data_IF_956332007332
#
_entry.id   IF_956332007332
#
_cell.length_a   1.000
_cell.length_b   1.000
_cell.length_c   1.000
_cell.angle_alpha   90.00
_cell.angle_beta   90.00
_cell.angle_gamma   90.00
#
_symmetry.space_group_name_H-M   'P 1'
#
loop_
_entity.id
_entity.type
_entity.pdbx_description
1 polymer ?
#
# COMPACT_ATOMS: atom_id res chain seq x y z
N UNK A 1 -8.00 8.14 -32.53
CA UNK A 1 -8.57 8.82 -31.75
C UNK A 1 -10.07 9.29 -32.52
N UNK A 2 -9.74 8.73 -33.62
CA UNK A 2 -11.19 9.69 -34.73
C UNK A 2 -12.43 8.69 -34.33
N UNK A 3 -12.31 7.18 -33.97
CA UNK A 3 -13.71 6.44 -33.25
C UNK A 3 -14.19 7.24 -32.43
N UNK A 4 -13.37 7.76 -31.37
CA UNK A 4 -13.89 8.30 -29.98
C UNK A 4 -15.06 9.67 -30.46
N UNK A 5 -14.65 10.27 -31.52
CA UNK A 5 -15.14 11.69 -31.63
C UNK A 5 -16.31 11.46 -33.12
N UNK A 6 -16.32 9.82 -33.42
CA UNK A 6 -17.08 10.21 -34.63
C UNK A 6 -18.71 9.48 -34.34
N UNK A 7 -19.65 10.47 -34.82
CA UNK A 7 -21.23 10.25 -34.13
C UNK A 7 -21.50 8.55 -35.11
N UNK A 8 -20.83 8.54 -35.77
CA UNK A 8 -21.46 7.05 -36.40
C UNK A 8 -20.58 5.59 -35.34
N UNK A 9 -19.57 5.89 -35.27
CA UNK A 9 -19.22 4.85 -34.18
C UNK A 9 -19.39 5.04 -32.67
N UNK A 10 -19.68 3.99 -31.55
CA UNK A 10 -20.15 3.72 -30.54
C UNK A 10 -18.78 3.99 -29.71
N UNK A 11 -19.06 5.22 -29.13
CA UNK A 11 -17.27 6.08 -28.88
C UNK A 11 -17.25 5.21 -27.93
N UNK A 12 -18.23 4.53 -27.18
CA UNK A 12 -17.68 3.46 -25.55
C UNK A 12 -17.29 2.12 -26.45
N UNK A 13 -17.79 1.56 -27.14
CA UNK A 13 -17.10 0.47 -28.01
C UNK A 13 -15.73 0.79 -27.97
N UNK A 14 -14.72 2.13 -29.10
CA UNK A 14 -13.90 2.03 -29.21
C UNK A 14 -13.15 2.29 -27.93
N UNK A 15 -13.79 2.91 -26.95
CA UNK A 15 -12.86 3.22 -25.64
C UNK A 15 -12.61 1.72 -24.97
N UNK A 16 -13.67 1.19 -25.03
CA UNK A 16 -13.62 -0.25 -24.20
C UNK A 16 -12.79 -0.90 -25.09
N UNK A 17 -12.29 -1.27 -26.50
CA UNK A 17 -11.60 -1.96 -26.88
C UNK A 17 -10.19 -1.43 -26.86
N UNK A 18 -10.00 -0.51 -26.73
CA UNK A 18 -8.68 0.50 -26.90
C UNK A 18 -8.31 0.37 -25.05
N UNK A 19 -9.08 0.39 -23.89
CA UNK A 19 -9.06 0.10 -22.42
C UNK A 19 -8.20 -1.21 -22.23
N UNK A 20 -9.12 -2.34 -22.96
CA UNK A 20 -8.81 -3.62 -23.17
C UNK A 20 -7.53 -3.86 -23.69
N UNK A 21 -7.01 -3.45 -24.72
CA UNK A 21 -6.05 -3.24 -25.30
C UNK A 21 -4.74 -2.81 -24.84
N UNK A 22 -4.94 -1.50 -23.91
CA UNK A 22 -3.91 -0.61 -23.35
C UNK A 22 -3.11 -1.49 -22.41
N UNK A 23 -3.64 -2.43 -21.93
CA UNK A 23 -2.58 -3.13 -21.15
C UNK A 23 -1.81 -3.61 -21.79
N UNK A 24 -1.24 -3.70 -22.76
CA UNK A 24 -0.05 -4.12 -23.67
C UNK A 24 0.81 -3.03 -24.00
N UNK A 25 2.26 -3.15 -23.69
CA UNK A 25 2.55 -2.31 -23.55
C UNK A 25 3.67 -1.60 -25.12
N UNK A 26 2.77 -2.39 -25.69
CA UNK A 26 2.97 -2.01 -27.23
C UNK A 26 2.14 -1.28 -27.57
N UNK A 27 0.53 -1.06 -27.03
CA UNK A 27 -0.54 -0.26 -27.05
C UNK A 27 -0.14 1.51 -26.33
N UNK A 28 0.55 1.12 -25.15
CA UNK A 28 1.23 2.10 -24.45
C UNK A 28 1.80 3.01 -25.15
N UNK A 29 2.71 2.36 -25.60
CA UNK A 29 3.83 3.00 -26.59
C UNK A 29 3.35 4.11 -27.68
N UNK A 30 2.05 3.89 -28.42
CA UNK A 30 1.41 4.52 -29.29
C UNK A 30 1.15 6.15 -28.59
N UNK A 31 0.75 6.08 -27.35
CA UNK A 31 0.53 7.35 -26.36
C UNK A 31 1.46 7.99 -25.40
N UNK A 32 2.84 7.45 -26.32
CA UNK A 32 4.01 8.26 -26.21
C UNK A 32 4.36 9.69 -26.59
N UNK A 33 3.57 9.48 -27.92
CA UNK A 33 3.46 10.84 -28.85
C UNK A 33 1.95 11.76 -28.03
N UNK A 34 2.71 12.56 -27.26
CA UNK A 34 1.60 12.77 -26.49
C UNK A 34 0.38 13.57 -26.62
N UNK A 35 0.17 13.74 -28.07
CA UNK A 35 -0.94 14.65 -28.94
C UNK A 35 -2.36 13.60 -28.62
N UNK A 36 -2.02 12.20 -28.90
CA UNK A 36 -3.43 11.50 -28.51
C UNK A 36 -3.75 11.10 -26.70
N UNK A 37 -2.58 11.16 -26.60
CA UNK A 37 -3.13 11.42 -24.85
C UNK A 37 -3.59 12.78 -24.37
N UNK A 38 -3.25 13.89 -25.06
CA UNK A 38 -3.72 15.26 -24.70
C UNK A 38 -5.18 15.57 -25.19
N UNK A 39 -5.85 14.66 -26.64
CA UNK A 39 -7.10 14.59 -26.80
C UNK A 39 -7.99 13.93 -25.48
N UNK A 40 -7.18 12.80 -25.22
CA UNK A 40 -7.52 11.71 -24.22
C UNK A 40 -8.28 12.27 -22.89
N UNK A 41 -7.18 13.08 -22.33
CA UNK A 41 -7.32 14.44 -21.88
C UNK A 41 -8.29 15.10 -21.62
N UNK A 42 -8.33 16.28 -22.85
CA UNK A 42 -9.74 16.92 -23.27
C UNK A 42 -10.56 16.20 -22.64
N UNK A 43 -11.39 15.40 -22.99
CA UNK A 43 -12.48 14.55 -23.30
C UNK A 43 -12.87 14.24 -21.96
N UNK A 44 -11.79 13.92 -21.49
CA UNK A 44 -12.06 13.68 -19.45
C UNK A 44 -12.58 14.99 -18.76
N UNK A 45 -12.07 16.25 -18.97
CA UNK A 45 -12.16 17.60 -18.54
C UNK A 45 -13.39 18.11 -19.37
N UNK A 46 -14.00 17.36 -20.31
CA UNK A 46 -15.33 17.61 -21.16
C UNK A 46 -16.23 17.68 -20.29
N UNK A 47 -17.21 18.58 -19.67
CA UNK A 47 -18.75 18.44 -19.19
C UNK A 47 -19.46 17.74 -19.95
N UNK A 48 -19.09 17.25 -21.05
CA UNK A 48 -20.45 16.92 -22.29
C UNK A 48 -20.44 15.28 -22.48
N UNK A 49 -19.65 14.54 -21.75
CA UNK A 49 -19.47 13.35 -21.39
C UNK A 49 -20.18 12.63 -20.53
N UNK A 50 -21.41 11.37 -21.02
CA UNK A 50 -21.96 10.95 -19.96
C UNK A 50 -21.08 9.95 -18.89
N UNK A 51 -21.66 9.59 -17.90
CA UNK A 51 -20.86 9.30 -16.84
C UNK A 51 -20.40 7.74 -17.43
N UNK A 52 -21.11 7.00 -18.19
CA UNK A 52 -20.63 5.94 -18.65
C UNK A 52 -19.58 5.75 -19.69
N UNK A 53 -19.37 6.72 -20.20
CA UNK A 53 -17.95 6.49 -21.29
C UNK A 53 -17.10 7.72 -20.36
N UNK A 54 -17.14 8.31 -19.34
CA UNK A 54 -16.16 8.60 -18.51
C UNK A 54 -15.57 7.88 -18.12
N UNK A 55 -16.35 6.82 -16.99
CA UNK A 55 -15.96 5.60 -16.67
C UNK A 55 -14.64 4.57 -17.33
N UNK A 56 -15.63 4.47 -18.97
CA UNK A 56 -14.29 3.75 -19.65
C UNK A 56 -13.23 4.51 -19.83
N UNK A 57 -12.87 5.77 -19.95
CA UNK A 57 -12.06 6.51 -20.43
C UNK A 57 -11.42 6.37 -19.20
N UNK A 58 -11.78 6.58 -18.27
CA UNK A 58 -11.08 6.56 -16.38
C UNK A 58 -10.01 5.03 -16.33
N UNK A 59 -10.68 4.04 -17.05
CA UNK A 59 -10.18 2.91 -17.49
C UNK A 59 -9.23 2.48 -18.14
N UNK A 60 -9.26 3.32 -19.43
CA UNK A 60 -8.42 3.28 -20.13
C UNK A 60 -6.76 4.52 -19.88
N UNK A 61 -7.42 5.39 -19.12
CA UNK A 61 -6.13 6.59 -18.22
C UNK A 61 -5.53 5.89 -17.51
N UNK A 62 -6.15 5.17 -16.53
CA UNK A 62 -5.96 4.02 -15.95
C UNK A 62 -4.76 3.10 -16.07
N UNK A 63 -5.18 1.76 -17.83
CA UNK A 63 -4.02 1.20 -18.03
C UNK A 63 -3.11 2.23 -18.58
N UNK A 64 -3.12 3.24 -18.68
CA UNK A 64 -2.63 3.77 -19.30
C UNK A 64 -1.37 4.56 -18.45
N UNK A 65 -1.63 5.01 -17.48
CA UNK A 65 -0.61 5.32 -16.25
C UNK A 65 -0.04 4.24 -15.33
N UNK A 66 -0.33 3.30 -16.07
CA UNK A 66 1.49 2.00 -15.21
C UNK A 66 2.45 2.28 -15.90
N UNK A 67 2.60 2.46 -16.87
CA UNK A 67 3.30 3.54 -17.69
C UNK A 67 4.13 4.72 -16.71
N UNK A 68 6.02 4.61 -16.92
CA UNK A 68 5.85 6.04 -16.12
C UNK A 68 6.10 7.27 -16.68
N UNK A 69 6.39 6.93 -18.07
CA UNK A 69 6.28 8.84 -18.90
C UNK A 69 4.91 9.10 -18.88
N UNK A 70 3.74 7.92 -19.14
CA UNK A 70 2.57 8.90 -19.42
C UNK A 70 1.86 9.07 -17.67
N UNK A 71 2.07 8.71 -16.87
CA UNK A 71 1.84 8.66 -15.71
C UNK A 71 2.28 10.09 -15.49
N UNK A 72 3.56 10.83 -15.39
CA UNK A 72 4.47 11.39 -15.14
C UNK A 72 4.10 12.56 -16.14
N UNK A 73 3.00 12.50 -17.11
CA UNK A 73 2.46 13.50 -18.13
C UNK A 73 1.48 13.83 -17.38
N UNK A 74 0.53 13.12 -16.93
CA UNK A 74 -0.54 12.68 -16.57
C UNK A 74 -0.64 13.58 -14.83
N UNK A 75 0.54 13.44 -14.49
CA UNK A 75 0.47 13.97 -13.24
C UNK A 75 0.73 15.65 -12.79
N UNK A 76 1.46 16.02 -14.05
CA UNK A 76 1.40 17.39 -14.42
C UNK A 76 0.58 18.01 -15.11
N UNK A 77 -0.51 17.48 -15.36
CA UNK A 77 -2.06 18.15 -16.05
C UNK A 77 -2.93 18.70 -14.35
N UNK A 78 -2.52 19.41 -13.95
CA UNK A 78 -3.03 20.47 -12.69
C UNK A 78 -4.36 19.97 -12.21
N UNK A 79 -4.98 20.95 -13.69
CA UNK A 79 -6.55 20.74 -14.18
C UNK A 79 -7.10 19.63 -14.24
N UNK A 80 -6.33 18.71 -14.75
CA UNK A 80 -7.19 17.01 -14.42
C UNK A 80 -7.39 16.93 -12.75
N UNK A 81 -6.15 17.11 -12.34
CA UNK A 81 -6.15 16.09 -10.92
C UNK A 81 -7.35 17.03 -9.98
N UNK A 82 -7.45 17.98 -10.27
CA UNK A 82 -8.67 18.85 -9.42
C UNK A 82 -9.87 18.33 -9.92
N UNK A 83 -10.09 17.79 -11.12
CA UNK A 83 -11.53 17.25 -12.06
C UNK A 83 -11.51 16.01 -11.24
N UNK A 84 -10.51 15.48 -10.88
CA UNK A 84 -10.39 13.50 -10.54
C UNK A 84 -10.51 13.95 -9.13
N UNK A 85 -10.16 14.59 -8.38
CA UNK A 85 -10.38 14.48 -7.02
C UNK A 85 -11.68 14.98 -7.00
N UNK A 86 -12.74 15.98 -7.34
CA UNK A 86 -13.83 16.50 -6.95
C UNK A 86 -15.00 15.41 -7.77
N UNK A 87 -14.09 14.63 -8.79
CA UNK A 87 -15.08 13.50 -9.14
C UNK A 87 -15.10 12.77 -8.18
N UNK A 88 -14.56 12.18 -7.62
CA UNK A 88 -13.88 10.92 -6.44
C UNK A 88 -14.82 11.52 -5.20
N UNK A 89 -14.94 12.53 -5.19
CA UNK A 89 -15.58 13.15 -3.69
C UNK A 89 -16.99 12.98 -4.19
N UNK A 90 -17.58 13.32 -5.76
CA UNK A 90 -18.88 13.11 -5.82
C UNK A 90 -19.26 11.81 -6.04
N UNK A 91 -18.42 10.66 -5.94
CA UNK A 91 -18.80 9.55 -6.15
C UNK A 91 -18.83 8.08 -5.45
N UNK A 92 -19.53 7.50 -5.49
CA UNK A 92 -19.62 6.08 -4.64
C UNK A 92 -19.71 4.91 -4.98
N UNK A 93 -20.02 4.77 -6.49
CA UNK A 93 -20.07 3.43 -7.52
C UNK A 93 -18.88 2.90 -8.49
N UNK A 94 -19.48 2.34 -9.20
CA UNK A 94 -18.05 1.86 -9.93
C UNK A 94 -16.71 2.66 -10.45
N UNK A 95 -17.31 3.96 -10.79
CA UNK A 95 -16.91 5.08 -11.39
C UNK A 95 -15.59 5.27 -9.97
N UNK A 96 -15.62 5.12 -8.98
CA UNK A 96 -14.64 5.18 -7.56
C UNK A 96 -13.41 4.43 -7.70
N UNK A 97 -14.27 3.03 -8.33
CA UNK A 97 -12.91 2.11 -7.83
C UNK A 97 -12.12 2.40 -9.34
N UNK A 98 -12.83 2.90 -10.30
CA UNK A 98 -11.60 3.02 -11.84
C UNK A 98 -10.51 4.90 -11.38
N UNK A 99 -11.29 5.32 -10.17
CA UNK A 99 -10.78 6.64 -9.72
C UNK A 99 -9.61 5.93 -8.64
N UNK A 100 -10.16 5.20 -8.16
CA UNK A 100 -8.63 4.49 -6.92
C UNK A 100 -7.71 4.02 -7.83
N UNK A 101 -8.26 3.55 -8.72
CA UNK A 101 -7.12 2.72 -9.77
C UNK A 101 -5.95 3.73 -10.45
N UNK A 102 -6.60 4.84 -10.63
CA UNK A 102 -6.08 5.56 -11.51
C UNK A 102 -5.20 5.96 -10.41
N UNK A 103 -5.67 6.46 -9.11
CA UNK A 103 -4.95 7.22 -8.03
C UNK A 103 -3.55 6.54 -7.33
N UNK A 104 -3.78 5.22 -7.51
CA UNK A 104 -2.74 4.30 -7.25
C UNK A 104 -2.00 4.31 -8.12
N UNK A 105 -2.15 4.62 -9.67
CA UNK A 105 -0.71 4.46 -10.54
C UNK A 105 -0.01 5.95 -10.30
N UNK A 106 -1.26 7.22 -10.10
CA UNK A 106 -0.33 8.14 -10.01
C UNK A 106 -0.12 8.33 -8.74
N UNK A 107 0.12 7.82 -7.75
CA UNK A 107 0.81 8.02 -6.51
C UNK A 107 2.13 7.00 -6.32
N UNK A 108 2.09 6.06 -7.22
CA UNK A 108 3.46 5.38 -7.58
C UNK A 108 4.47 6.11 -7.40
N UNK A 109 4.67 7.14 -7.95
CA UNK A 109 6.41 7.80 -7.68
C UNK A 109 6.18 9.42 -6.77
N UNK A 110 7.14 9.81 -6.59
CA UNK A 110 7.15 11.36 -5.73
C UNK A 110 6.92 12.10 -6.70
N UNK A 111 5.95 13.41 -6.96
CA UNK A 111 5.90 14.10 -7.87
C UNK A 111 5.66 15.68 -6.90
N UNK A 112 6.39 16.75 -7.19
CA UNK A 112 6.44 18.16 -6.82
C UNK A 112 4.87 18.31 -6.76
N UNK A 113 3.96 18.03 -7.66
CA UNK A 113 2.93 18.14 -7.80
C UNK A 113 1.84 17.35 -7.03
N UNK A 114 2.29 16.28 -6.84
CA UNK A 114 1.13 15.42 -5.83
C UNK A 114 1.49 16.03 -4.10
N UNK A 115 2.76 16.44 -4.19
CA UNK A 115 3.14 17.50 -3.05
C UNK A 115 2.49 18.11 -2.75
N UNK A 116 1.61 18.88 -3.46
CA UNK A 116 1.24 19.87 -3.59
C UNK A 116 -0.05 20.02 -3.18
N UNK A 117 -0.89 18.66 -3.52
CA UNK A 117 -2.26 18.38 -3.25
C UNK A 117 -2.21 16.54 -2.23
N UNK A 118 -1.30 15.86 -1.88
CA UNK A 118 -1.51 14.77 -1.12
C UNK A 118 -2.25 15.00 0.03
N UNK A 119 -2.16 16.22 0.96
CA UNK A 119 -2.83 16.39 2.09
C UNK A 119 -4.46 16.45 1.85
N UNK A 120 -5.02 17.34 0.74
CA UNK A 120 -6.41 17.22 0.09
C UNK A 120 -6.52 16.00 -0.11
N UNK A 121 -5.80 14.94 -0.82
CA UNK A 121 -6.33 13.65 -0.68
C UNK A 121 -6.58 13.00 -0.22
N UNK A 122 -5.22 12.95 0.76
CA UNK A 122 -5.13 11.58 1.89
C UNK A 122 -6.11 12.07 2.47
N UNK A 123 -6.99 13.20 2.92
CA UNK A 123 -8.08 13.67 4.20
C UNK A 123 -9.28 12.92 3.39
N UNK A 124 -10.05 13.75 2.03
CA UNK A 124 -10.69 13.39 0.99
C UNK A 124 -10.74 11.41 0.96
N UNK A 125 -9.86 10.64 0.65
CA UNK A 125 -9.65 9.03 1.18
C UNK A 125 -10.36 8.77 2.56
N UNK A 126 -9.20 9.22 3.10
CA UNK A 126 -10.07 8.68 4.93
C UNK A 126 -11.64 9.13 5.28
N UNK A 127 -12.45 10.47 4.31
CA UNK A 127 -14.03 10.32 4.78
C UNK A 127 -14.42 8.98 4.09
N UNK A 128 -13.94 8.68 2.80
CA UNK A 128 -14.73 7.45 1.73
C UNK A 128 -14.56 6.36 2.66
N UNK A 129 -12.96 5.94 3.54
CA UNK A 129 -12.81 4.89 3.87
C UNK A 129 -13.98 4.04 4.60
N UNK A 130 -14.60 4.36 5.44
CA UNK A 130 -15.54 3.59 6.12
C UNK A 130 -16.40 2.51 5.73
N UNK A 131 -17.41 3.46 4.64
CA UNK A 131 -18.10 2.84 3.75
C UNK A 131 -17.61 2.36 2.55
N UNK A 132 -16.36 1.93 2.58
CA UNK A 132 -15.64 1.61 1.44
C UNK A 132 -15.97 -0.05 1.10
N UNK A 133 -16.42 -0.63 0.07
CA UNK A 133 -16.10 -2.24 -0.35
C UNK A 133 -14.62 -2.16 -0.36
N UNK A 134 -13.87 -1.20 -1.19
CA UNK A 134 -12.47 -1.35 -1.65
C UNK A 134 -11.02 -0.82 -0.31
N UNK A 135 -11.65 -1.31 0.53
CA UNK A 135 -10.20 -0.74 1.32
C UNK A 135 -9.06 -1.24 0.95
N UNK A 136 -9.01 -2.16 0.17
CA UNK A 136 -7.44 -2.78 0.26
C UNK A 136 -7.24 -1.76 -0.68
N UNK A 137 -7.87 -1.34 -1.76
CA UNK A 137 -7.23 0.25 -3.09
C UNK A 137 -6.69 1.25 -2.03
N UNK A 138 -7.81 1.77 -0.84
CA UNK A 138 -7.83 2.73 -0.14
C UNK A 138 -6.21 2.45 0.35
N UNK A 139 -6.17 1.65 1.38
CA UNK A 139 -4.76 1.17 1.63
C UNK A 139 -3.69 1.40 0.99
N UNK A 140 -3.93 0.95 -0.08
CA UNK A 140 -2.80 0.72 -1.31
C UNK A 140 -2.54 2.46 -1.69
N UNK A 141 -3.42 3.05 -1.80
CA UNK A 141 -3.18 4.49 -2.31
C UNK A 141 -2.69 5.56 -1.06
N UNK A 142 -3.25 5.19 0.55
CA UNK A 142 -2.83 6.03 1.22
C UNK A 142 -1.36 5.54 1.27
N UNK A 143 -0.91 4.29 1.51
CA UNK A 143 0.34 3.50 1.69
C UNK A 143 1.24 4.64 0.45
N UNK A 144 1.03 4.20 -0.59
CA UNK A 144 2.17 5.23 -1.61
C UNK A 144 1.90 6.09 -1.35
N UNK A 145 0.98 6.96 -0.62
CA UNK A 145 1.37 8.69 -0.16
C UNK A 145 2.17 8.69 0.97
N UNK A 146 1.91 8.18 1.96
CA UNK A 146 3.12 7.71 3.07
C UNK A 146 3.91 7.76 2.97
N UNK A 147 4.30 6.68 2.13
CA UNK A 147 5.78 5.95 1.50
C UNK A 147 6.32 7.43 1.01
N UNK A 148 5.64 8.37 0.43
CA UNK A 148 6.52 9.65 -0.19
C UNK A 148 6.79 10.77 0.28
N UNK A 149 5.45 11.09 0.99
CA UNK A 149 4.90 12.39 2.17
C UNK A 149 5.15 12.21 3.32
N UNK A 150 6.05 12.60 4.12
CA UNK A 150 5.71 12.39 5.65
C UNK A 150 4.56 13.19 6.11
N UNK A 151 4.41 14.35 5.73
CA UNK A 151 3.39 14.55 6.64
C UNK A 151 1.91 13.61 6.08
N UNK A 152 1.85 13.13 5.14
CA UNK A 152 0.80 12.02 5.38
C UNK A 152 0.53 11.29 6.21
N UNK A 153 1.69 10.82 6.98
CA UNK A 153 1.54 10.08 8.17
C UNK A 153 1.01 10.83 9.23
N UNK A 154 1.23 11.87 9.45
CA UNK A 154 0.45 12.71 11.02
C UNK A 154 -0.96 12.93 10.47
N UNK A 155 -1.14 12.90 9.18
CA UNK A 155 -2.93 12.68 9.24
C UNK A 155 -3.51 11.39 9.31
N UNK A 156 -2.86 10.49 8.22
CA UNK A 156 -3.52 9.02 9.05
C UNK A 156 -3.71 9.04 10.22
N UNK A 157 -2.62 9.49 11.42
CA UNK A 157 -2.80 9.54 12.75
C UNK A 157 -3.97 10.09 13.37
N UNK A 158 -3.97 11.21 12.83
CA UNK A 158 -4.99 12.12 13.16
C UNK A 158 -6.28 11.50 13.00
N UNK A 159 -6.74 11.01 11.59
CA UNK A 159 -7.89 10.25 11.55
C UNK A 159 -7.84 8.46 12.20
N UNK A 160 -7.20 8.49 13.02
CA UNK A 160 -7.23 6.97 13.80
C UNK A 160 -6.86 6.13 13.14
N UNK A 161 -6.28 5.95 12.00
CA UNK A 161 -5.74 4.94 10.67
C UNK A 161 -5.91 3.50 11.25
N UNK A 162 -4.58 3.24 12.26
CA UNK A 162 -4.63 2.21 13.13
C UNK A 162 -6.06 1.90 13.48
N UNK A 163 -6.92 2.24 14.45
CA UNK A 163 -7.80 1.47 14.78
C UNK A 163 -8.42 1.05 13.54
N UNK A 164 -8.75 1.77 12.27
CA UNK A 164 -9.22 1.61 11.22
C UNK A 164 -9.11 -0.14 10.41
N UNK A 165 -7.97 -0.17 10.73
CA UNK A 165 -7.10 -1.26 10.38
C UNK A 165 -7.22 -2.24 10.68
N UNK A 166 -7.33 -2.26 11.95
CA UNK A 166 -7.68 -3.27 12.86
C UNK A 166 -8.57 -3.99 12.79
N UNK A 167 -9.91 -2.95 12.54
CA UNK A 167 -11.63 -2.89 12.42
C UNK A 167 -11.22 -3.87 11.19
N UNK A 168 -10.56 -3.51 10.17
CA UNK A 168 -10.84 -4.15 8.48
C UNK A 168 -10.57 -5.29 8.94
N UNK A 169 -9.11 -5.75 9.60
CA UNK A 169 -8.54 -7.23 9.49
C UNK A 169 -9.26 -8.13 10.00
N UNK A 170 -10.41 -7.58 11.45
CA UNK A 170 -10.53 -8.70 11.56
C UNK A 170 -12.40 -8.85 10.97
N UNK A 171 -12.87 -8.07 9.48
CA UNK A 171 -13.90 -8.33 8.95
C UNK A 171 -13.73 -9.35 7.57
N UNK A 172 -12.94 -10.55 8.01
CA UNK A 172 -13.07 -11.69 6.97
C UNK A 172 -11.81 -11.29 6.22
N UNK A 173 -10.81 -11.06 5.70
CA UNK A 173 -9.66 -9.73 5.18
C UNK A 173 -9.32 -11.15 4.39
N UNK A 174 -9.34 -10.98 3.03
CA UNK A 174 -8.44 -11.21 2.05
C UNK A 174 -6.98 -11.05 1.84
N UNK A 175 -6.13 -11.89 1.79
CA UNK A 175 -4.24 -11.73 1.47
C UNK A 175 -4.48 -10.45 1.06
N UNK A 176 -4.72 -9.99 -0.28
CA UNK A 176 -4.31 -8.87 -0.45
C UNK A 176 -4.99 -7.55 0.52
N UNK A 177 -5.92 -7.78 1.35
CA UNK A 177 -6.26 -6.40 1.88
C UNK A 177 -5.26 -6.99 3.43
N UNK A 178 -4.69 -7.61 3.73
CA UNK A 178 -4.34 -7.71 4.93
C UNK A 178 -2.68 -7.44 4.46
N UNK A 179 -2.39 -7.37 3.24
CA UNK A 179 -0.72 -6.94 2.95
C UNK A 179 -0.84 -5.33 2.32
N UNK A 180 -2.06 -4.91 1.85
CA UNK A 180 -2.85 -3.37 1.82
C UNK A 180 -2.13 -3.22 3.44
N UNK A 181 -2.77 -3.24 4.26
CA UNK A 181 -2.99 -2.70 5.52
C UNK A 181 -2.07 -3.13 6.40
N UNK A 182 -1.09 -4.00 6.67
CA UNK A 182 0.44 -4.24 6.91
C UNK A 182 1.50 -3.69 6.38
N UNK A 183 1.37 -3.18 5.13
CA UNK A 183 2.18 -2.09 4.70
C UNK A 183 1.97 -0.94 4.80
N UNK A 184 0.49 -0.35 5.14
CA UNK A 184 0.63 0.88 5.95
C UNK A 184 0.75 1.10 7.10
N UNK A 185 0.93 -0.29 8.14
CA UNK A 185 0.94 -0.42 9.14
C UNK A 185 1.98 0.36 9.38
N UNK A 186 3.05 -0.41 8.67
CA UNK A 186 4.87 -0.50 9.05
C UNK A 186 5.13 0.95 8.49
N UNK A 187 4.40 1.43 7.76
CA UNK A 187 4.82 2.83 7.14
C UNK A 187 4.72 3.75 8.57
N UNK A 188 3.38 3.69 9.04
CA UNK A 188 2.47 4.68 10.01
C UNK A 188 3.58 4.63 11.05
N UNK A 189 3.71 3.18 11.00
CA UNK A 189 4.59 3.01 12.84
C UNK A 189 6.20 3.23 12.44
N UNK A 190 6.60 4.02 11.41
CA UNK A 190 7.89 4.29 11.27
C UNK A 190 8.21 5.48 11.66
N UNK A 191 9.13 5.87 13.32
CA UNK A 191 9.46 6.62 13.64
C UNK A 191 8.15 7.61 14.06
N UNK A 192 6.96 7.34 14.17
CA UNK A 192 5.99 8.05 14.98
C UNK A 192 5.37 7.00 16.45
N UNK A 193 5.45 7.47 17.48
CA UNK A 193 5.35 7.25 18.55
C UNK A 193 3.71 7.13 18.95
N UNK A 194 2.92 7.82 18.36
CA UNK A 194 1.92 7.36 18.47
C UNK A 194 0.87 6.54 17.96
N UNK A 195 1.57 6.28 16.29
CA UNK A 195 1.26 4.61 15.58
C UNK A 195 1.78 3.87 16.37
N UNK A 196 2.91 3.92 17.16
CA UNK A 196 3.63 2.54 17.63
C UNK A 196 2.85 2.44 19.11
N UNK A 197 2.39 2.92 20.08
CA UNK A 197 1.82 3.34 21.30
C UNK A 197 0.19 2.34 20.60
N UNK A 198 -0.17 3.18 19.18
CA UNK A 198 -2.06 2.84 18.77
C UNK A 198 -1.69 1.08 19.04
N UNK A 199 -0.55 0.84 18.18
CA UNK A 199 -0.65 -0.99 17.72
C UNK A 199 -0.17 -1.47 19.02
N UNK A 200 0.53 -0.97 19.62
CA UNK A 200 1.09 -1.66 21.27
C UNK A 200 -0.25 -1.88 21.79
N UNK A 201 -1.48 -1.09 21.77
CA UNK A 201 -2.68 -1.34 22.60
C UNK A 201 -3.43 -2.03 22.29
N UNK A 202 -3.50 -2.98 21.10
CA UNK A 202 -4.21 -3.71 20.33
C UNK A 202 -3.54 -4.93 20.12
N UNK A 203 -4.53 -5.48 21.26
CA UNK A 203 -3.80 -6.89 21.39
C UNK A 203 -4.67 -7.78 20.31
N UNK A 204 -5.39 -7.29 19.47
CA UNK A 204 -6.48 -8.28 18.68
C UNK A 204 -5.49 -7.90 17.31
N UNK A 205 -5.29 -6.68 17.13
CA UNK A 205 -4.47 -6.14 15.73
C UNK A 205 -2.64 -6.94 15.80
N UNK A 206 -2.55 -7.10 17.12
CA UNK A 206 -0.80 -7.69 17.33
C UNK A 206 -1.30 -9.15 17.14
N UNK A 207 -2.27 -9.87 17.53
CA UNK A 207 -2.54 -11.62 17.29
C UNK A 207 -2.67 -11.79 15.94
N UNK A 208 -3.26 -10.91 15.07
CA UNK A 208 -3.66 -10.77 13.38
C UNK A 208 -2.36 -10.82 12.91
N UNK A 209 -1.50 -9.56 13.16
CA UNK A 209 0.00 -9.74 12.77
C UNK A 209 1.27 -10.44 13.16
N UNK A 210 0.72 -11.11 14.11
CA UNK A 210 1.31 -12.28 15.01
C UNK A 210 1.21 -13.23 13.52
N UNK A 211 0.18 -13.32 13.48
CA UNK A 211 -0.25 -14.77 12.47
C UNK A 211 0.32 -14.74 11.35
N UNK A 212 0.18 -13.51 10.66
CA UNK A 212 0.86 -12.91 9.85
C UNK A 212 1.96 -13.65 8.98
N UNK A 213 2.73 -13.16 10.62
CA UNK A 213 4.43 -13.37 10.29
C UNK A 213 4.69 -14.65 10.27
N UNK A 214 3.74 -15.65 11.34
CA UNK A 214 4.43 -17.03 11.59
C UNK A 214 3.21 -18.42 10.03
N UNK A 215 2.56 -17.17 9.63
CA UNK A 215 1.73 -18.63 8.81
C UNK A 215 1.72 -17.97 7.28
N UNK A 216 1.94 -16.89 6.63
CA UNK A 216 1.52 -16.46 5.31
C UNK A 216 2.74 -16.81 4.60
N UNK A 217 2.62 -17.00 3.71
CA UNK A 217 3.35 -17.81 2.46
C UNK A 217 4.13 -16.33 1.66
N UNK A 218 3.90 -15.35 2.10
CA UNK A 218 4.49 -14.15 1.36
C UNK A 218 5.18 -13.22 1.95
N UNK A 219 6.51 -13.29 0.96
CA UNK A 219 7.75 -12.45 1.26
C UNK A 219 7.31 -11.21 1.95
N UNK A 220 6.74 -10.35 1.04
CA UNK A 220 6.35 -8.62 1.81
C UNK A 220 5.40 -8.75 2.93
N UNK A 221 4.58 -10.16 3.27
CA UNK A 221 3.81 -9.68 4.13
C UNK A 221 4.42 -9.88 5.57
N UNK A 222 5.20 -11.05 5.44
CA UNK A 222 6.28 -11.15 6.55
C UNK A 222 7.27 -9.94 7.16
N UNK A 223 7.65 -9.16 5.94
CA UNK A 223 8.38 -8.44 5.98
C UNK A 223 8.20 -7.14 6.23
N UNK A 224 6.95 -6.78 6.28
CA UNK A 224 5.87 -5.74 6.67
C UNK A 224 5.66 -6.12 8.13
N UNK A 225 5.31 -7.32 8.55
CA UNK A 225 4.63 -7.73 9.79
C UNK A 225 5.91 -7.87 10.75
N UNK A 226 6.92 -8.00 10.18
CA UNK A 226 8.38 -8.03 11.17
C UNK A 226 8.60 -6.63 11.39
N UNK A 227 8.48 -5.34 10.55
CA UNK A 227 9.06 -4.12 10.63
C UNK A 227 7.79 -3.41 11.54
N UNK A 228 6.33 -3.73 11.93
CA UNK A 228 5.98 -3.47 12.66
C UNK A 228 6.03 -3.63 14.08
N UNK A 229 6.51 -4.93 14.48
CA UNK A 229 6.82 -5.49 15.44
C UNK A 229 8.18 -4.87 15.65
N UNK A 230 8.88 -4.56 15.15
CA UNK A 230 10.44 -4.15 15.16
C UNK A 230 10.03 -2.99 15.44
N UNK A 231 9.21 -2.12 15.27
CA UNK A 231 9.21 -0.57 15.28
C UNK A 231 8.11 -0.79 17.03
N UNK A 232 7.14 -1.58 17.28
CA UNK A 232 6.29 -1.25 18.47
C UNK A 232 6.83 -2.17 19.30
N UNK A 233 8.06 -2.79 19.59
CA UNK A 233 8.73 -4.07 20.17
C UNK A 233 9.55 -3.00 21.64
N UNK A 234 9.38 -1.62 21.33
CA UNK A 234 10.04 -0.72 22.39
C UNK A 234 8.84 -0.74 23.97
N UNK A 235 7.68 -1.36 23.45
CA UNK A 235 6.79 -1.24 24.67
C UNK A 235 6.65 -2.52 25.09
N UNK A 236 6.27 -2.16 26.64
CA UNK A 236 6.57 -3.75 27.26
C UNK A 236 5.29 -4.65 27.11
N UNK A 237 4.48 -3.62 26.55
CA UNK A 237 2.99 -4.36 26.41
C UNK A 237 3.40 -5.67 25.12
N UNK A 238 3.83 -5.43 23.76
CA UNK A 238 4.03 -5.99 23.00
C UNK A 238 5.30 -7.49 23.39
N UNK A 239 6.13 -7.29 24.43
CA UNK A 239 6.76 -8.35 24.57
C UNK A 239 6.21 -8.80 25.44
N UNK A 240 5.44 -8.70 26.52
CA UNK A 240 4.28 -9.11 27.60
C UNK A 240 3.73 -10.37 26.41
N UNK A 241 2.92 -9.72 25.76
CA UNK A 241 2.02 -10.27 24.43
C UNK A 241 2.42 -11.38 23.98
N UNK A 242 3.76 -11.25 22.83
CA UNK A 242 4.61 -12.38 22.37
C UNK A 242 5.06 -13.87 23.41
N UNK A 243 5.11 -13.24 24.56
CA UNK A 243 5.87 -14.00 25.70
C UNK A 243 4.04 -14.88 26.14
N UNK A 244 2.92 -14.47 26.09
CA UNK A 244 1.78 -14.65 26.57
C UNK A 244 1.21 -15.92 25.05
N UNK A 245 1.25 -15.00 24.27
CA UNK A 245 0.94 -15.69 23.06
C UNK A 245 1.64 -17.02 22.30
N UNK A 246 2.59 -16.87 22.43
CA UNK A 246 3.30 -18.35 21.81
C UNK A 246 4.81 -18.97 22.52
N UNK A 247 5.08 -18.06 24.00
CA UNK A 247 6.03 -18.21 24.64
C UNK A 247 7.69 -17.52 24.29
N UNK A 248 8.71 -17.55 25.04
CA UNK A 248 9.58 -17.40 24.08
C UNK A 248 10.32 -17.92 23.45
N UNK A 249 10.58 -19.44 23.92
CA UNK A 249 11.53 -20.25 23.00
C UNK A 249 10.40 -20.49 21.74
N UNK A 250 9.42 -20.85 21.31
CA UNK A 250 8.46 -20.53 20.18
C UNK A 250 9.08 -19.31 18.87
N UNK A 251 8.51 -17.82 19.95
CA UNK A 251 8.82 -16.89 19.35
C UNK A 251 10.41 -17.14 18.71
N UNK A 252 11.00 -17.22 19.44
CA UNK A 252 12.74 -16.53 18.76
C UNK A 252 12.68 -17.81 18.00
N UNK A 253 12.22 -19.45 17.82
CA UNK A 253 12.62 -20.32 17.09
C UNK A 253 12.05 -20.23 15.73
N UNK A 254 10.73 -19.49 15.95
CA UNK A 254 9.98 -19.24 14.38
C UNK A 254 10.80 -18.08 13.61
N UNK A 255 11.13 -16.45 14.12
CA UNK A 255 11.82 -16.10 13.84
C UNK A 255 13.06 -16.30 13.01
N UNK A 256 13.83 -17.04 13.56
CA UNK A 256 14.97 -17.68 13.55
C UNK A 256 15.05 -18.17 12.04
N UNK A 257 14.02 -19.40 12.46
CA UNK A 257 13.04 -20.31 10.91
C UNK A 257 13.42 -19.94 9.55
N UNK A 258 12.40 -18.38 10.04
CA UNK A 258 12.06 -17.53 8.79
C UNK A 258 13.44 -17.05 8.13
N UNK A 259 14.42 -16.13 9.03
CA UNK A 259 15.56 -15.61 8.35
C UNK A 259 16.29 -16.98 7.49
N UNK A 260 16.27 -17.98 7.67
CA UNK A 260 16.94 -18.71 6.89
C UNK A 260 16.25 -19.36 5.52
N UNK A 261 14.50 -19.29 5.81
CA UNK A 261 14.17 -19.52 4.85
C UNK A 261 14.10 -18.65 3.43
N UNK A 262 14.72 -19.54 2.18
CA UNK A 262 15.48 -19.03 0.98
C UNK A 262 14.24 -18.63 0.41
N UNK A 263 12.72 -18.71 0.34
CA UNK A 263 11.91 -18.29 -0.06
C UNK A 263 11.41 -16.96 -0.17
N UNK A 264 12.26 -16.40 0.95
CA UNK A 264 11.97 -14.94 1.66
C UNK A 264 13.17 -14.35 0.83
N UNK A 265 12.70 -12.80 0.20
CA UNK A 265 13.23 -11.83 -0.24
C UNK A 265 14.09 -11.38 0.95
N UNK A 266 15.45 -11.43 0.32
CA UNK A 266 16.39 -10.35 0.95
C UNK A 266 16.36 -9.25 1.78
N UNK A 267 15.65 -8.75 1.67
CA UNK A 267 14.68 -7.48 1.99
C UNK A 267 13.82 -7.79 3.59
N UNK A 268 13.03 -9.32 3.24
CA UNK A 268 12.06 -9.73 3.91
C UNK A 268 12.88 -10.48 5.36
N UNK A 269 14.01 -11.02 4.53
CA UNK A 269 15.14 -11.54 6.09
C UNK A 269 15.06 -10.27 6.77
N UNK A 270 15.99 -9.40 6.22
CA UNK A 270 16.95 -8.67 7.03
C UNK A 270 15.90 -7.58 7.74
N UNK A 271 14.57 -7.54 7.42
CA UNK A 271 13.49 -6.99 8.13
C UNK A 271 13.31 -8.15 9.37
N UNK A 272 12.81 -9.53 9.10
CA UNK A 272 12.73 -10.40 10.30
C UNK A 272 14.23 -10.53 11.44
N UNK A 273 15.27 -10.14 10.84
CA UNK A 273 17.01 -10.21 11.45
C UNK A 273 16.73 -8.71 12.07
N UNK A 274 16.46 -7.88 11.56
CA UNK A 274 16.31 -6.68 12.99
C UNK A 274 15.11 -6.54 13.93
N UNK A 275 13.87 -6.62 13.37
CA UNK A 275 13.15 -7.58 14.58
C UNK A 275 13.73 -8.73 15.76
N UNK A 276 14.40 -9.36 15.42
CA UNK A 276 15.28 -10.37 16.30
C UNK A 276 15.61 -9.29 16.95
N UNK A 277 16.90 -8.16 16.19
CA UNK A 277 17.91 -8.06 17.03
C UNK A 277 17.13 -6.72 17.85
N UNK A 278 16.08 -6.22 17.39
CA UNK A 278 15.79 -5.71 18.42
C UNK A 278 14.40 -6.04 19.96
N UNK A 279 14.36 -7.06 19.70
CA UNK A 279 13.63 -7.92 20.23
C UNK A 279 14.58 -8.51 21.49
N UNK A 280 15.52 -8.58 21.24
CA UNK A 280 16.85 -9.50 21.96
C UNK A 280 17.46 -8.38 22.52
N UNK A 281 17.45 -7.19 22.17
CA UNK A 281 18.30 -5.78 22.80
C UNK A 281 16.83 -4.95 23.82
N UNK A 282 15.49 -5.37 23.58
CA UNK A 282 14.79 -4.89 24.68
C UNK A 282 13.96 -5.75 25.97
N UNK A 283 14.49 -7.00 25.58
CA UNK A 283 14.34 -7.97 26.58
C UNK A 283 15.58 -9.16 26.69
N UNK A 284 15.96 -9.07 27.70
CA UNK A 284 17.10 -10.09 29.10
C UNK A 284 16.65 -11.80 28.32
N UNK A 285 15.58 -11.99 28.64
CA UNK A 285 15.06 -13.58 28.48
C UNK A 285 14.71 -13.86 26.94
N UNK A 286 14.39 -13.13 26.00
CA UNK A 286 14.56 -13.02 24.93
C UNK A 286 15.93 -13.42 24.02
N UNK A 287 17.09 -12.18 24.82
CA UNK A 287 18.79 -12.60 24.69
C UNK A 287 19.02 -14.16 24.60
N UNK A 288 18.97 -14.59 26.40
CA UNK A 288 19.35 -16.23 26.86
C UNK A 288 18.58 -16.96 25.99
N UNK A 289 17.45 -16.90 25.34
CA UNK A 289 17.12 -18.41 24.16
C UNK A 289 17.33 -17.72 23.01
N UNK A 290 17.88 -17.02 22.61
CA UNK A 290 18.32 -16.89 20.91
C UNK A 290 19.70 -17.06 21.01
N UNK A 291 20.42 -17.37 22.41
CA UNK A 291 21.73 -17.73 22.53
C UNK A 291 21.67 -19.22 22.53
N UNK A 292 20.97 -19.38 23.62
CA UNK A 292 20.92 -21.13 23.34
C UNK A 292 20.08 -21.56 21.60
N UNK A 293 19.52 -21.03 21.09
CA UNK A 293 19.40 -21.51 19.55
C UNK A 293 20.20 -20.65 18.58
N UNK A 294 21.28 -20.80 19.14
CA UNK A 294 22.53 -20.72 18.03
C UNK A 294 22.25 -19.43 16.70
N UNK A 295 21.33 -18.14 17.55
CA UNK A 295 20.82 -17.37 17.08
C UNK A 295 21.77 -16.32 16.41
N UNK A 296 23.48 -16.29 17.01
CA UNK A 296 24.07 -15.63 16.32
C UNK A 296 24.53 -16.29 14.69
N UNK A 297 24.92 -17.57 14.91
CA UNK A 297 25.48 -18.28 14.24
C UNK A 297 24.31 -18.32 13.04
N UNK A 298 23.05 -18.79 12.86
CA UNK A 298 22.39 -18.59 12.23
C UNK A 298 21.67 -17.22 11.39
N UNK A 299 21.79 -16.23 12.18
CA UNK A 299 21.73 -14.84 11.43
C UNK A 299 22.63 -14.54 10.50
N UNK A 300 24.01 -14.52 11.36
CA UNK A 300 25.41 -14.51 10.30
C UNK A 300 25.21 -15.30 9.29
N UNK A 301 25.17 -16.86 8.83
CA UNK A 301 24.82 -17.64 8.10
C UNK A 301 24.08 -17.29 7.19
N UNK A 302 22.35 -16.85 7.37
CA UNK A 302 21.53 -16.36 6.65
C UNK A 302 21.71 -15.20 5.90
N UNK A 303 22.98 -14.17 6.46
CA UNK A 303 22.72 -12.70 5.65
C UNK A 303 23.67 -12.98 5.18
N UNK A 304 24.61 -13.47 5.33
CA UNK A 304 25.89 -13.62 4.84
C UNK A 304 25.67 -13.01 2.94
N UNK A 305 24.59 -13.19 1.94
CA UNK A 305 24.81 -13.11 1.00
C UNK A 305 23.39 -11.28 1.04
N UNK A 306 23.07 -10.91 1.89
CA UNK A 306 22.38 -9.60 2.06
C UNK A 306 23.71 -8.37 2.23
N UNK A 307 23.32 -7.45 1.73
CA UNK A 307 24.21 -6.56 1.49
C UNK A 307 23.80 -5.44 2.54
N UNK A 308 23.87 -4.94 3.26
CA UNK A 308 24.06 -4.40 4.49
C UNK A 308 23.51 -2.73 4.05
#
# INVERSE_FOLDING_TARGET
MNMINDKKSNPIYAAKLLSNLAIESKIKQCFNNKTELMKLISIIKSSVINEQTRTVILSLLTNLCSEKTIRSYVIEQTELLQILIKDFEQTDNEHQLNLLGLFINLTNEKSTVLESIHKQLCELILTKLRNSSHQQRIFTLLGNIAMHYEQAVGILIQHNIVSWISQALQQNANEEKIRAAVRLLALCTQGNEQAQQAVANDKKLLSLIYEQLITSQHSLLIGNASLVFGHVIIHSSVRIFLKENSGIEKTIGQMLKLVEESWLSKVARKNVAIFITKLVKADERFLEEFRKQHGTEILHSALKDVEL
#
